data_IF_340215162285
#
_entry.id   IF_340215162285
#
_cell.length_a   1.000
_cell.length_b   1.000
_cell.length_c   1.000
_cell.angle_alpha   90.00
_cell.angle_beta   90.00
_cell.angle_gamma   90.00
#
_symmetry.space_group_name_H-M   'P 1'
#
loop_
_entity.id
_entity.type
_entity.pdbx_description
1 polymer ?
#
# COMPACT_ATOMS: atom_id res chain seq x y z
N UNK A 1 8.76 10.44 25.59
CA UNK A 1 8.08 11.68 24.90
C UNK A 1 7.04 10.96 24.34
N UNK A 2 5.56 11.37 24.82
CA UNK A 2 4.34 10.68 24.50
C UNK A 2 4.33 11.11 23.03
N UNK A 3 4.36 10.53 21.50
CA UNK A 3 4.30 11.42 20.70
C UNK A 3 2.49 11.02 20.22
N UNK A 4 2.11 12.05 20.22
CA UNK A 4 0.30 11.60 19.43
C UNK A 4 0.39 10.92 18.38
N UNK A 5 -0.57 9.89 17.76
CA UNK A 5 -0.37 9.48 16.63
C UNK A 5 -1.23 10.39 15.47
N UNK A 6 -0.14 10.67 14.24
CA UNK A 6 -0.59 11.15 13.24
C UNK A 6 -0.85 10.43 12.04
N UNK A 7 -1.79 11.01 11.46
CA UNK A 7 -2.56 10.33 10.21
C UNK A 7 -1.29 10.59 8.90
N UNK A 8 -0.85 9.18 8.01
CA UNK A 8 -0.20 9.01 7.27
C UNK A 8 -0.96 8.55 6.16
N UNK A 9 -0.15 8.58 4.97
CA UNK A 9 -0.72 8.28 4.08
C UNK A 9 0.79 7.63 2.78
N UNK A 10 0.58 6.29 2.91
CA UNK A 10 1.69 5.85 2.53
C UNK A 10 1.36 4.99 0.87
N UNK A 11 1.80 5.46 -0.21
CA UNK A 11 1.39 4.87 -1.80
C UNK A 11 2.59 3.87 -2.36
N UNK A 12 2.55 3.06 -2.64
CA UNK A 12 3.11 2.16 -3.16
C UNK A 12 2.89 1.35 -4.59
N UNK A 13 3.35 2.44 -5.80
CA UNK A 13 3.22 2.10 -7.25
C UNK A 13 3.69 0.98 -7.55
N UNK A 14 3.01 -0.18 -8.01
CA UNK A 14 3.46 -1.35 -8.67
C UNK A 14 2.90 -1.17 -10.76
N UNK A 15 3.70 -1.95 -11.46
CA UNK A 15 3.27 -2.31 -12.50
C UNK A 15 2.97 -3.92 -12.21
N UNK A 16 2.00 -4.77 -12.12
CA UNK A 16 2.03 -5.86 -11.76
C UNK A 16 0.45 -7.02 -12.58
N UNK A 17 0.56 -8.02 -12.34
CA UNK A 17 -0.59 -9.24 -12.78
C UNK A 17 -1.61 -8.83 -11.55
N UNK A 18 -2.74 -9.22 -11.71
CA UNK A 18 -4.05 -9.37 -10.84
C UNK A 18 -3.40 -10.25 -9.48
N UNK A 19 -2.65 -11.57 -10.28
CA UNK A 19 -2.16 -12.77 -9.10
C UNK A 19 -1.26 -11.91 -8.31
N UNK A 20 -0.50 -11.32 -8.68
CA UNK A 20 0.71 -10.46 -7.97
C UNK A 20 0.45 -9.66 -6.92
N UNK A 21 -0.51 -8.80 -7.64
CA UNK A 21 -0.93 -7.84 -6.50
C UNK A 21 -2.04 -8.16 -5.21
N UNK A 22 -2.74 -9.40 -6.04
CA UNK A 22 -3.30 -10.16 -4.08
C UNK A 22 -2.12 -10.71 -3.49
N UNK A 23 -1.11 -11.74 -4.27
CA UNK A 23 -0.31 -11.79 -3.56
C UNK A 23 0.73 -11.11 -2.43
N UNK A 24 0.97 -9.38 -2.84
CA UNK A 24 1.76 -8.76 -2.44
C UNK A 24 0.47 -8.17 -1.58
N UNK A 25 -0.22 -8.10 -1.73
CA UNK A 25 -1.54 -7.54 -0.58
C UNK A 25 -1.77 -8.21 0.38
N UNK A 26 -1.74 -9.55 0.45
CA UNK A 26 -1.92 -10.32 1.53
C UNK A 26 0.03 -10.55 2.17
N UNK A 27 0.54 -10.75 1.68
CA UNK A 27 1.81 -10.05 2.54
C UNK A 27 2.28 -8.58 3.19
N UNK A 28 1.36 -7.64 2.67
CA UNK A 28 1.71 -6.73 3.06
C UNK A 28 0.90 -6.59 4.37
N UNK A 29 -0.69 -7.34 4.45
CA UNK A 29 -1.41 -7.67 6.02
C UNK A 29 -0.83 -7.99 6.80
N UNK A 30 0.18 -9.18 6.23
CA UNK A 30 1.14 -9.86 7.51
C UNK A 30 2.19 -9.33 8.07
N UNK A 31 2.51 -8.47 7.48
CA UNK A 31 3.86 -7.25 7.93
C UNK A 31 3.07 -6.34 8.81
N UNK A 32 2.24 -5.93 8.16
CA UNK A 32 1.82 -4.43 9.10
C UNK A 32 1.01 -5.11 10.68
N UNK A 33 0.06 -6.47 10.15
CA UNK A 33 -0.28 -7.12 11.63
C UNK A 33 0.02 -8.19 12.22
N UNK A 34 1.12 -8.00 12.85
CA UNK A 34 1.94 -8.99 13.51
C UNK A 34 1.18 -9.98 14.36
N UNK A 35 0.36 -9.91 14.89
CA UNK A 35 -0.88 -10.31 15.44
C UNK A 35 -1.98 -10.93 14.73
N UNK A 36 -2.73 -11.21 13.73
CA UNK A 36 -3.92 -10.93 13.53
C UNK A 36 -5.03 -11.86 14.30
N UNK A 37 -4.62 -12.65 14.90
CA UNK A 37 -5.45 -13.03 16.38
C UNK A 37 -5.67 -12.37 17.50
N UNK A 38 -5.12 -10.99 17.95
CA UNK A 38 -4.87 -10.22 18.99
C UNK A 38 -6.56 -9.44 19.02
N UNK A 39 -6.71 -9.79 20.58
CA UNK A 39 -7.97 -9.10 21.13
C UNK A 39 -7.75 -7.30 20.93
N UNK A 40 -9.07 -7.00 20.68
CA UNK A 40 -9.20 -5.54 20.82
C UNK A 40 -8.78 -4.80 19.57
N UNK A 41 -7.83 -3.46 19.58
CA UNK A 41 -7.51 -2.78 18.52
C UNK A 41 -6.16 -2.84 18.12
N UNK A 42 -5.89 -3.02 17.17
CA UNK A 42 -4.14 -2.72 16.46
C UNK A 42 -3.58 -1.64 17.00
N UNK A 43 -2.64 -1.90 17.88
CA UNK A 43 -1.45 -0.60 18.30
C UNK A 43 -1.20 0.38 17.18
N UNK A 44 -1.09 0.05 16.33
CA UNK A 44 -1.29 0.63 14.71
C UNK A 44 -2.39 0.79 13.60
N UNK A 45 -3.68 1.15 14.07
CA UNK A 45 -4.80 1.02 13.15
C UNK A 45 -4.64 1.56 11.61
N UNK A 46 -4.75 0.43 10.91
CA UNK A 46 -4.54 0.68 9.38
C UNK A 46 -5.76 0.60 8.42
N UNK A 47 -5.47 0.87 7.08
CA UNK A 47 -6.64 0.27 6.36
C UNK A 47 -5.64 0.29 4.86
N UNK A 48 -6.01 -0.71 4.18
CA UNK A 48 -5.44 -1.18 3.16
C UNK A 48 -6.43 -0.30 1.69
N UNK A 49 -6.06 -0.18 0.68
CA UNK A 49 -6.71 0.27 -1.08
C UNK A 49 -5.89 -0.20 -1.76
N UNK A 50 -6.75 -1.16 -2.58
CA UNK A 50 -6.95 -1.65 -3.68
C UNK A 50 -6.92 -0.67 -4.99
N UNK A 51 -6.23 -0.35 -5.92
CA UNK A 51 -6.94 0.89 -7.04
C UNK A 51 -6.69 -0.24 -8.20
N UNK A 52 -7.51 -0.52 -8.82
CA UNK A 52 -6.93 -1.17 -10.37
C UNK A 52 -6.29 0.03 -11.48
N UNK A 53 -5.54 0.32 -12.26
CA UNK A 53 -4.80 1.04 -13.21
C UNK A 53 -5.70 1.51 -13.53
N UNK A 54 -6.69 0.97 -14.37
CA UNK A 54 -7.99 1.41 -15.72
C UNK A 54 -8.80 2.15 -14.74
N UNK A 55 -9.05 2.32 -13.46
CA UNK A 55 -10.07 2.85 -13.01
C UNK A 55 -9.62 4.44 -12.58
N UNK A 56 -8.22 3.86 -12.95
CA UNK A 56 -7.59 5.82 -12.56
C UNK A 56 -7.85 6.59 -13.49
N UNK A 57 -7.27 8.16 -13.77
CA UNK A 57 -7.51 9.01 -15.13
C UNK A 57 -6.23 8.33 -15.50
N UNK A 58 -5.67 8.53 -17.41
CA UNK A 58 -4.70 8.94 -17.85
C UNK A 58 -3.93 9.16 -17.18
N UNK A 59 -3.67 10.65 -16.33
CA UNK A 59 -2.67 11.54 -15.63
C UNK A 59 -2.01 11.41 -14.73
N UNK A 60 -3.01 10.41 -13.75
CA UNK A 60 -2.72 9.89 -12.86
C UNK A 60 -1.82 8.24 -13.08
N UNK A 61 -2.09 7.30 -13.91
CA UNK A 61 -1.50 6.48 -14.53
C UNK A 61 -0.36 6.76 -15.06
N UNK A 62 0.01 8.05 -15.80
CA UNK A 62 1.11 8.42 -16.38
C UNK A 62 2.12 8.66 -14.99
N UNK A 63 1.71 9.11 -13.80
CA UNK A 63 2.27 10.04 -13.21
C UNK A 63 2.81 9.03 -12.19
N UNK A 64 2.37 7.79 -11.94
CA UNK A 64 2.41 6.48 -11.37
C UNK A 64 3.33 5.88 -11.57
N UNK A 65 3.48 5.56 -13.26
CA UNK A 65 4.74 5.17 -14.19
C UNK A 65 5.76 5.87 -14.40
N UNK A 66 5.91 6.69 -14.21
CA UNK A 66 7.07 7.85 -13.88
C UNK A 66 7.89 7.49 -12.34
N UNK A 67 7.37 7.57 -11.21
CA UNK A 67 7.31 7.40 -10.24
C UNK A 67 7.59 5.93 -10.10
N UNK A 68 7.29 4.90 -10.82
CA UNK A 68 8.08 3.40 -10.45
C UNK A 68 9.33 3.14 -11.16
N UNK A 69 9.19 4.29 -12.47
CA UNK A 69 10.56 4.56 -13.34
C UNK A 69 11.85 4.78 -12.44
N UNK A 70 11.39 5.82 -11.78
CA UNK A 70 12.17 6.65 -10.79
C UNK A 70 12.82 5.57 -9.86
N UNK A 71 11.95 4.85 -9.44
CA UNK A 71 12.76 3.47 -8.53
C UNK A 71 13.54 2.34 -9.06
N UNK A 72 13.64 2.32 -10.42
CA UNK A 72 14.24 1.39 -11.44
C UNK A 72 15.64 1.60 -11.63
N UNK A 73 15.64 3.14 -11.91
CA UNK A 73 16.77 3.31 -12.21
C UNK A 73 17.63 4.23 -10.75
N UNK A 74 17.44 4.34 -9.73
CA UNK A 74 17.66 4.55 -8.55
C UNK A 74 18.44 3.61 -7.87
#
# INVERSE_FOLDING_TARGET
MNETPQLWKVVIALEATSEQVEALTDRFVETICPDPSHEGWCDTPWALHVVEGDSLSTNEQERLRDEIKDTMES
#
